data_IF_875106442545
#
_entry.id   IF_875106442545
#
_cell.length_a   1.000
_cell.length_b   1.000
_cell.length_c   1.000
_cell.angle_alpha   90.00
_cell.angle_beta   90.00
_cell.angle_gamma   90.00
#
_symmetry.space_group_name_H-M   'P 1'
#
loop_
_entity.id
_entity.type
_entity.pdbx_description
1 polymer ?
#
# COMPACT_ATOMS: atom_id res chain seq x y z
N UNK A 1 -2.51 0.14 17.04
CA UNK A 1 -3.08 -0.42 15.48
C UNK A 1 -4.75 -1.14 15.52
N UNK A 2 -4.02 -2.64 16.07
CA UNK A 2 -5.08 -3.52 16.37
C UNK A 2 -6.49 -2.97 16.84
N UNK A 3 -6.05 -2.60 18.45
CA UNK A 3 -7.28 -2.36 19.25
C UNK A 3 -8.06 -1.14 18.49
N UNK A 4 -7.55 -0.21 17.99
CA UNK A 4 -8.32 0.58 17.07
C UNK A 4 -9.33 0.18 16.17
N UNK A 5 -8.79 -0.72 15.23
CA UNK A 5 -9.69 -1.38 14.45
C UNK A 5 -10.93 -2.30 14.45
N UNK A 6 -10.16 -3.26 15.65
CA UNK A 6 -11.50 -3.53 16.38
C UNK A 6 -12.54 -3.33 17.11
N UNK A 7 -12.30 -1.88 17.76
CA UNK A 7 -12.92 -0.92 18.83
C UNK A 7 -13.81 0.15 17.78
N UNK A 8 -13.39 0.43 16.00
CA UNK A 8 -13.48 1.30 15.41
C UNK A 8 -14.29 1.14 14.57
N UNK A 9 -13.79 -0.18 13.73
CA UNK A 9 -14.21 -1.04 12.47
C UNK A 9 -14.23 -1.97 12.44
N UNK A 10 -14.95 -2.71 13.30
CA UNK A 10 -15.58 -4.10 13.42
C UNK A 10 -14.10 -5.48 12.88
N UNK A 11 -13.52 -4.94 12.91
CA UNK A 11 -12.21 -5.78 12.50
C UNK A 11 -11.99 -7.56 13.77
N UNK A 12 -12.51 -8.36 13.73
CA UNK A 12 -12.81 -8.89 14.79
C UNK A 12 -11.18 -9.52 14.95
N UNK A 13 -11.06 -9.88 16.47
CA UNK A 13 -9.76 -9.95 16.86
C UNK A 13 -9.06 -11.71 16.57
N UNK A 14 -10.03 -12.71 15.96
CA UNK A 14 -10.08 -14.26 15.59
C UNK A 14 -9.71 -14.05 13.55
N UNK A 15 -9.87 -12.48 13.36
CA UNK A 15 -9.46 -12.38 11.69
C UNK A 15 -8.59 -11.61 11.97
N UNK A 16 -7.71 -11.71 12.88
CA UNK A 16 -6.46 -10.58 12.88
C UNK A 16 -4.96 -11.79 13.19
N UNK A 17 -4.36 -11.81 12.28
CA UNK A 17 -2.66 -12.01 12.35
C UNK A 17 -1.58 -10.66 12.80
N UNK A 18 -1.20 -10.97 14.25
CA UNK A 18 -0.18 -9.98 14.75
C UNK A 18 0.68 -10.64 15.33
N UNK A 19 1.86 -10.10 14.28
CA UNK A 19 3.71 -10.69 14.46
C UNK A 19 4.23 -9.77 15.16
N UNK A 20 4.52 -9.84 16.47
CA UNK A 20 5.79 -8.88 17.23
C UNK A 20 6.38 -9.63 17.91
N UNK A 21 7.79 -9.17 17.63
CA UNK A 21 9.10 -9.99 18.45
C UNK A 21 9.10 -10.00 19.93
N UNK A 22 8.00 -9.33 20.64
CA UNK A 22 8.20 -9.43 22.16
C UNK A 22 7.33 -10.68 22.54
N UNK A 23 6.96 -11.57 21.60
CA UNK A 23 5.90 -12.66 21.78
C UNK A 23 6.60 -13.76 21.64
N UNK A 24 6.49 -14.82 22.89
CA UNK A 24 6.97 -15.87 23.32
C UNK A 24 6.62 -17.09 22.34
N UNK A 25 5.46 -17.17 21.24
CA UNK A 25 4.80 -18.06 20.19
C UNK A 25 5.55 -18.05 18.75
N UNK A 26 6.66 -18.97 18.31
CA UNK A 26 7.14 -18.40 17.16
C UNK A 26 6.46 -18.38 16.01
N UNK A 27 5.30 -18.77 15.62
CA UNK A 27 4.99 -18.73 14.88
C UNK A 27 3.84 -17.25 14.37
N UNK A 28 4.06 -16.29 15.68
CA UNK A 28 3.87 -14.80 16.00
C UNK A 28 4.74 -14.16 15.63
N UNK A 29 6.55 -14.75 15.93
CA UNK A 29 7.73 -13.40 15.07
C UNK A 29 7.90 -13.28 14.04
N UNK A 30 7.73 -12.19 13.90
CA UNK A 30 7.59 -11.39 12.44
C UNK A 30 9.07 -11.66 11.92
N UNK A 31 9.52 -13.12 11.34
CA UNK A 31 10.41 -13.62 10.91
C UNK A 31 9.77 -13.71 9.37
N UNK A 32 11.01 -13.29 8.36
CA UNK A 32 10.42 -13.05 6.55
C UNK A 32 9.53 -14.24 6.64
N UNK A 33 9.60 -15.94 7.12
CA UNK A 33 8.68 -17.04 6.57
C UNK A 33 7.06 -16.28 7.10
N UNK A 34 7.16 -16.06 8.17
CA UNK A 34 5.93 -15.52 9.33
C UNK A 34 4.96 -14.76 8.69
N UNK A 35 5.85 -13.01 8.07
CA UNK A 35 5.85 -12.22 7.17
C UNK A 35 5.46 -12.88 6.09
N UNK A 36 5.49 -13.07 5.24
CA UNK A 36 5.18 -13.82 3.64
C UNK A 36 3.99 -14.59 4.56
N UNK A 37 3.92 -15.95 4.70
CA UNK A 37 2.67 -16.44 5.04
C UNK A 37 1.33 -15.28 5.88
N UNK A 38 1.38 -14.65 6.37
CA UNK A 38 0.64 -13.76 6.87
C UNK A 38 0.05 -13.03 5.67
N UNK A 39 1.14 -12.37 4.66
CA UNK A 39 0.33 -11.25 3.45
C UNK A 39 -0.57 -12.50 2.53
N UNK A 40 0.20 -13.93 2.31
CA UNK A 40 -0.43 -14.69 2.07
C UNK A 40 -1.90 -15.07 2.39
N UNK A 41 -1.97 -15.30 3.55
CA UNK A 41 -3.35 -15.22 4.43
C UNK A 41 -4.08 -14.12 4.32
N UNK A 42 -3.88 -12.87 4.50
CA UNK A 42 -4.41 -11.88 4.56
C UNK A 42 -5.40 -12.04 2.91
N UNK A 43 -4.73 -12.14 1.70
CA UNK A 43 -5.26 -11.87 0.53
C UNK A 43 -6.32 -13.42 0.13
N UNK A 44 -5.89 -14.18 1.01
CA UNK A 44 -6.56 -15.54 0.43
C UNK A 44 -8.17 -15.80 0.22
N UNK A 45 -8.42 -15.72 -0.48
CA UNK A 45 -9.93 -16.40 -0.88
C UNK A 45 -10.98 -14.88 -1.07
N UNK A 46 -10.15 -13.79 -1.27
CA UNK A 46 -10.92 -12.49 -0.78
C UNK A 46 -11.84 -12.49 -1.76
N UNK A 47 -13.07 -11.86 -1.72
CA UNK A 47 -14.06 -11.62 -2.56
C UNK A 47 -14.71 -9.77 -2.30
N UNK A 48 -15.26 -9.66 -3.77
CA UNK A 48 -15.90 -8.11 -3.83
C UNK A 48 -16.49 -7.94 -2.71
N UNK A 49 -16.39 -6.35 -2.14
CA UNK A 49 -16.25 -6.09 -0.89
C UNK A 49 -15.49 -6.12 0.45
N UNK A 50 -14.88 -7.01 0.56
CA UNK A 50 -13.93 -7.74 1.82
C UNK A 50 -12.77 -6.06 2.23
N UNK A 51 -12.87 -5.77 3.05
CA UNK A 51 -12.33 -4.53 3.58
C UNK A 51 -10.44 -5.58 4.57
N UNK A 52 -9.44 -5.07 3.69
CA UNK A 52 -8.23 -5.58 4.57
C UNK A 52 -7.80 -5.12 4.47
N UNK A 53 -6.68 -5.11 5.75
CA UNK A 53 -5.83 -4.20 6.44
C UNK A 53 -4.63 -4.26 7.00
N UNK A 54 -3.51 -4.00 6.11
CA UNK A 54 -2.30 -4.45 6.65
C UNK A 54 -1.14 -3.09 7.12
N UNK A 55 -1.12 -3.50 8.47
CA UNK A 55 0.44 -2.23 9.11
C UNK A 55 1.56 -3.05 9.30
N UNK A 56 2.56 -1.97 9.22
CA UNK A 56 3.92 -2.81 9.03
C UNK A 56 4.57 -1.35 9.80
N UNK A 57 5.51 -1.75 11.30
CA UNK A 57 5.77 -0.95 11.84
C UNK A 57 7.35 -1.46 12.43
N UNK A 58 8.48 -0.57 11.33
CA UNK A 58 9.54 -1.62 11.96
C UNK A 58 10.85 -1.06 10.46
N UNK A 59 11.82 -1.69 10.39
CA UNK A 59 12.66 -0.79 9.72
C UNK A 59 12.47 -0.89 8.32
N UNK A 60 12.55 -0.06 7.30
CA UNK A 60 12.64 0.01 5.80
C UNK A 60 13.80 0.93 5.53
N UNK A 61 13.92 0.64 4.11
CA UNK A 61 15.08 1.11 3.50
C UNK A 61 15.57 0.56 1.44
N UNK A 62 16.35 0.41 1.01
CA UNK A 62 16.38 0.41 -0.45
C UNK A 62 17.31 -0.17 -0.96
N UNK A 63 17.31 -1.05 -1.59
CA UNK A 63 18.41 -1.79 -2.33
C UNK A 63 18.63 -1.66 -3.90
N UNK A 64 19.16 -1.91 -4.65
CA UNK A 64 19.42 -1.63 -5.60
C UNK A 64 18.30 -2.43 -6.85
N UNK A 65 17.76 -1.42 -7.43
CA UNK A 65 17.06 -2.18 -8.38
C UNK A 65 17.08 -3.24 -9.81
N UNK A 66 17.00 -4.37 -9.49
CA UNK A 66 17.97 -5.40 -10.83
C UNK A 66 17.04 -5.80 -12.17
N UNK A 67 15.80 -5.47 -11.96
CA UNK A 67 15.16 -5.40 -12.95
C UNK A 67 14.66 -4.41 -13.88
N UNK A 68 14.84 -2.55 -13.33
CA UNK A 68 14.42 -1.76 -14.30
C UNK A 68 13.40 -1.04 -13.70
N UNK A 69 12.60 -1.68 -13.05
CA UNK A 69 11.18 -0.70 -13.16
C UNK A 69 10.73 0.16 -11.84
N UNK A 70 11.64 0.56 -11.12
CA UNK A 70 12.08 2.02 -10.47
C UNK A 70 12.58 2.95 -11.15
N UNK A 71 12.42 4.18 -11.01
CA UNK A 71 12.41 5.37 -11.87
C UNK A 71 13.60 6.18 -10.95
N UNK A 72 14.27 5.65 -10.12
CA UNK A 72 15.16 6.18 -9.11
C UNK A 72 15.95 4.83 -8.98
N UNK A 73 15.81 3.95 -9.94
CA UNK A 73 16.87 2.61 -9.72
C UNK A 73 16.73 2.09 -8.01
N UNK A 74 16.16 2.11 -7.49
CA UNK A 74 16.50 1.53 -6.01
C UNK A 74 14.60 0.85 -5.47
N UNK A 75 14.59 -0.35 -5.04
CA UNK A 75 13.75 -0.82 -4.79
C UNK A 75 13.44 -0.62 -3.03
N UNK A 76 12.27 -0.16 -2.72
CA UNK A 76 12.42 -0.36 -1.08
C UNK A 76 11.64 -1.49 -0.12
N UNK A 77 12.65 -1.57 1.10
CA UNK A 77 12.08 -2.98 1.53
C UNK A 77 12.11 -2.99 2.70
N UNK A 78 11.37 -3.79 3.92
CA UNK A 78 11.04 -4.35 4.72
C UNK A 78 12.21 -5.19 5.30
N UNK A 79 12.59 -5.01 6.67
CA UNK A 79 12.94 -5.85 7.21
C UNK A 79 12.54 -6.45 8.37
N UNK A 80 12.31 -8.19 8.11
CA UNK A 80 11.83 -8.97 9.23
C UNK A 80 12.95 -9.20 10.42
N UNK A 81 12.34 -9.79 11.58
CA UNK A 81 13.55 -9.34 12.40
C UNK A 81 14.93 -10.75 12.52
N UNK A 82 14.76 -12.13 11.50
CA UNK A 82 15.64 -12.39 11.27
C UNK A 82 16.15 -11.98 9.87
N UNK A 83 16.42 -11.09 9.29
CA UNK A 83 16.64 -10.25 7.70
C UNK A 83 17.86 -10.69 7.63
N UNK A 84 19.16 -10.60 8.81
CA UNK A 84 20.61 -11.16 8.71
C UNK A 84 20.89 -12.65 8.15
N UNK A 85 19.56 -13.46 8.46
CA UNK A 85 19.96 -14.99 7.72
C UNK A 85 18.69 -14.67 6.40
N UNK A 86 17.93 -14.00 6.69
CA UNK A 86 16.85 -14.74 5.66
C UNK A 86 16.72 -13.69 4.67
N UNK A 87 16.82 -12.45 4.45
CA UNK A 87 17.38 -11.23 4.12
C UNK A 87 16.34 -10.21 4.14
N UNK A 88 16.01 -9.28 3.28
CA UNK A 88 14.61 -8.45 3.57
C UNK A 88 13.54 -8.65 2.69
N UNK A 89 12.79 -7.97 2.85
CA UNK A 89 11.45 -8.20 1.58
C UNK A 89 11.69 -6.97 0.74
N UNK A 90 11.30 -7.30 -0.36
CA UNK A 90 11.40 -6.19 -1.83
C UNK A 90 9.94 -5.57 -1.82
N UNK A 91 9.58 -4.52 -1.97
CA UNK A 91 7.77 -4.02 -2.94
C UNK A 91 7.63 -4.57 -4.05
N UNK A 92 8.48 -5.78 -4.81
CA UNK A 92 7.98 -6.25 -5.90
C UNK A 92 7.23 -7.73 -5.42
N UNK A 93 7.92 -7.67 -4.49
CA UNK A 93 7.54 -9.24 -3.51
C UNK A 93 6.20 -9.52 -2.79
N UNK A 94 6.24 -8.12 -2.39
CA UNK A 94 4.53 -7.40 -1.62
C UNK A 94 3.41 -6.80 -2.76
N UNK A 95 4.15 -6.47 -3.58
CA UNK A 95 2.96 -6.13 -4.74
C UNK A 95 2.74 -7.68 -5.66
N UNK A 96 3.37 -8.22 -5.26
CA UNK A 96 2.96 -9.52 -5.92
C UNK A 96 2.09 -10.55 -4.94
N UNK A 97 2.46 -10.06 -3.93
CA UNK A 97 1.85 -11.25 -3.16
C UNK A 97 0.12 -10.87 -2.73
N UNK A 98 0.26 -9.31 -2.26
CA UNK A 98 -0.75 -8.47 -1.87
C UNK A 98 -1.74 -7.56 -2.87
N UNK A 99 -1.22 -7.10 -3.46
CA UNK A 99 -1.93 -5.95 -4.83
C UNK A 99 -2.42 -7.06 -5.74
N UNK A 100 -1.30 -7.86 -6.39
CA UNK A 100 -1.80 -8.24 -7.50
C UNK A 100 -2.74 -9.92 -7.79
N UNK A 101 -3.07 -10.28 -6.84
CA UNK A 101 -4.46 -11.31 -6.84
C UNK A 101 -5.68 -10.65 -6.51
N UNK A 102 -5.75 -9.99 -6.17
CA UNK A 102 -6.71 -9.02 -5.33
C UNK A 102 -8.00 -8.75 -6.31
N UNK A 103 -8.97 -9.51 -6.53
CA UNK A 103 -10.41 -9.12 -7.51
C UNK A 103 -10.85 -7.90 -7.23
N UNK A 104 -11.32 -7.45 -8.62
CA UNK A 104 -12.12 -5.74 -8.42
C UNK A 104 -13.05 -6.07 -7.59
N UNK A 105 -13.11 -4.47 -6.65
CA UNK A 105 -14.17 -4.56 -6.07
C UNK A 105 -13.45 -4.79 -4.53
N UNK A 106 -12.53 -5.30 -4.35
CA UNK A 106 -11.52 -6.07 -2.51
C UNK A 106 -11.25 -5.01 -2.22
N UNK A 107 -10.88 -4.29 -0.98
CA UNK A 107 -10.41 -2.96 -0.71
C UNK A 107 -9.36 -3.45 0.03
N UNK A 108 -8.12 -3.41 0.03
CA UNK A 108 -6.59 -3.38 1.05
C UNK A 108 -6.27 -1.96 1.28
N UNK A 109 -6.04 -1.39 2.62
CA UNK A 109 -5.40 -0.25 3.24
C UNK A 109 -4.22 -1.02 3.96
N UNK A 110 -3.16 -0.13 3.29
CA UNK A 110 -2.14 -0.63 4.38
C UNK A 110 -1.40 0.67 4.93
N UNK A 111 -0.65 0.80 5.90
CA UNK A 111 -0.38 1.57 6.74
C UNK A 111 1.58 1.42 7.02
N UNK A 112 2.19 1.92 6.44
CA UNK A 112 4.12 1.50 6.53
C UNK A 112 4.56 2.70 7.64
N UNK A 113 4.56 2.55 8.62
CA UNK A 113 5.81 3.06 10.02
C UNK A 113 6.55 2.49 9.90
N UNK A 114 7.69 2.98 8.29
CA UNK A 114 8.46 2.74 7.93
C UNK A 114 9.85 3.85 7.21
N UNK A 115 10.69 3.94 7.53
CA UNK A 115 11.77 4.92 6.54
C UNK A 115 11.32 4.36 4.94
N UNK A 116 11.61 4.78 4.08
CA UNK A 116 11.56 4.57 2.65
C UNK A 116 10.53 3.95 2.42
N UNK A 117 8.91 4.26 2.42
CA UNK A 117 8.15 3.37 1.75
C UNK A 117 7.12 4.15 1.38
N UNK A 118 7.36 5.01 0.67
CA UNK A 118 6.56 5.49 -0.26
C UNK A 118 6.25 4.95 -1.51
N UNK A 119 6.62 3.72 -2.30
CA UNK A 119 6.88 2.62 -3.37
C UNK A 119 6.69 1.15 -2.53
N UNK A 120 6.36 1.34 -1.18
CA UNK A 120 6.12 -0.30 -0.43
C UNK A 120 5.29 -1.13 -1.22
N UNK A 121 4.29 -1.01 -1.79
CA UNK A 121 3.46 -1.64 -2.79
C UNK A 121 3.45 -1.51 -4.44
N UNK A 122 4.62 -0.72 -4.73
CA UNK A 122 4.42 -0.34 -6.09
C UNK A 122 3.18 0.20 -6.93
N UNK A 123 2.64 0.74 -5.98
CA UNK A 123 1.61 1.92 -6.47
C UNK A 123 1.34 3.01 -7.52
N UNK A 124 0.77 3.04 -8.47
CA UNK A 124 0.88 3.91 -9.82
C UNK A 124 1.26 5.65 -9.17
N UNK A 125 -0.45 5.73 -8.47
CA UNK A 125 -0.87 7.00 -8.07
C UNK A 125 -0.58 7.44 -6.62
N UNK A 126 0.55 8.61 -6.60
CA UNK A 126 0.91 8.95 -5.23
C UNK A 126 0.80 10.40 -5.37
N UNK A 127 0.25 10.67 -4.11
CA UNK A 127 -0.84 11.82 -3.43
C UNK A 127 0.35 12.60 -2.45
N UNK A 128 0.27 13.82 -1.91
CA UNK A 128 1.13 14.48 -0.91
C UNK A 128 -0.39 15.54 -0.46
N UNK A 129 -0.02 16.36 0.37
CA UNK A 129 -0.22 17.49 1.06
C UNK A 129 0.01 18.65 -0.20
N UNK A 130 0.82 18.85 -1.01
CA UNK A 130 0.72 19.71 -1.86
C UNK A 130 0.38 19.38 -2.82
N UNK A 131 -0.68 18.08 -3.28
CA UNK A 131 -1.32 17.95 -4.69
C UNK A 131 -0.69 16.61 -5.05
N UNK A 132 -0.41 16.31 -6.17
CA UNK A 132 -0.36 14.83 -6.71
C UNK A 132 1.20 14.76 -6.87
N UNK A 133 2.04 13.94 -6.89
CA UNK A 133 3.30 13.99 -6.70
C UNK A 133 3.44 12.69 -8.20
N UNK A 134 3.44 11.98 -7.97
CA UNK A 134 3.17 11.05 -9.42
C UNK A 134 2.30 9.97 -10.00
N UNK A 135 2.00 10.63 -11.36
CA UNK A 135 0.82 10.42 -12.02
C UNK A 135 1.60 9.01 -13.16
N UNK A 136 0.67 8.05 -13.60
CA UNK A 136 1.00 7.38 -14.53
C UNK A 136 0.84 8.22 -16.03
N UNK A 137 2.07 7.88 -16.84
CA UNK A 137 2.13 8.42 -18.43
C UNK A 137 0.65 7.72 -19.27
N UNK A 138 -0.37 8.19 -19.12
CA UNK A 138 -1.52 7.50 -19.53
C UNK A 138 -1.27 7.89 -21.38
N UNK A 139 -0.44 8.71 -21.77
CA UNK A 139 0.04 8.41 -23.11
C UNK A 139 1.20 7.22 -23.40
N UNK A 140 1.81 6.65 -22.62
CA UNK A 140 2.98 5.70 -22.59
C UNK A 140 1.80 4.52 -22.30
N UNK A 141 0.92 4.37 -21.63
CA UNK A 141 0.17 3.34 -21.08
C UNK A 141 -1.09 2.72 -21.62
N UNK A 142 -1.56 3.88 -22.74
CA UNK A 142 -2.59 3.48 -23.34
C UNK A 142 -1.86 2.60 -24.44
N UNK A 143 -0.94 2.55 -24.66
CA UNK A 143 -0.14 1.23 -25.63
C UNK A 143 -0.26 -0.01 -24.68
N UNK A 144 -0.21 0.07 -23.56
CA UNK A 144 -0.20 -1.26 -22.62
C UNK A 144 -1.56 -1.45 -22.12
N UNK A 145 -2.40 -0.56 -22.39
CA UNK A 145 -4.12 -0.83 -21.74
C UNK A 145 -4.58 -0.67 -20.69
N UNK A 146 -4.01 0.29 -19.72
CA UNK A 146 -4.63 1.37 -18.88
C UNK A 146 -5.68 1.93 -18.74
N UNK A 147 -5.87 2.47 -20.31
CA UNK A 147 -6.69 3.58 -20.42
C UNK A 147 -8.08 3.31 -20.08
N UNK A 148 -8.15 1.80 -20.67
CA UNK A 148 -9.50 0.68 -20.12
C UNK A 148 -10.00 1.04 -18.20
N UNK A 149 -9.03 0.46 -17.89
CA UNK A 149 -9.03 0.35 -16.63
C UNK A 149 -9.55 1.27 -15.98
N UNK A 150 -8.49 2.73 -16.26
CA UNK A 150 -9.11 4.11 -16.20
C UNK A 150 -10.06 4.86 -16.33
N UNK A 151 -10.47 4.65 -16.75
CA UNK A 151 -11.79 4.78 -17.80
C UNK A 151 -12.95 4.44 -17.28
N UNK A 152 -13.03 3.22 -16.97
CA UNK A 152 -14.30 2.83 -16.60
C UNK A 152 -14.27 3.57 -14.41
N UNK A 153 -13.44 3.10 -14.24
CA UNK A 153 -13.18 3.42 -12.82
C UNK A 153 -13.37 5.11 -12.76
N UNK A 154 -13.20 5.95 -13.08
CA UNK A 154 -13.43 7.52 -13.20
C UNK A 154 -15.02 7.49 -13.73
N UNK A 155 -15.61 6.40 -14.24
CA UNK A 155 -17.07 6.89 -15.14
C UNK A 155 -17.82 6.47 -14.07
N UNK A 156 -17.40 5.47 -12.60
CA UNK A 156 -17.99 4.83 -11.70
C UNK A 156 -18.79 3.58 -12.59
N UNK A 157 -18.75 3.06 -13.23
CA UNK A 157 -19.13 1.97 -14.30
C UNK A 157 -18.91 1.04 -13.51
N UNK A 158 -19.30 0.45 -12.74
CA UNK A 158 -18.80 -1.27 -12.08
C UNK A 158 -19.83 -1.96 -13.49
N UNK A 159 -20.53 -2.03 -14.13
CA UNK A 159 -21.30 -2.91 -15.05
C UNK A 159 -20.53 -2.87 -15.95
N UNK A 160 -19.74 -1.58 -16.54
CA UNK A 160 -18.52 -1.77 -17.46
C UNK A 160 -17.30 -2.39 -16.77
N UNK A 161 -17.04 -2.13 -15.83
CA UNK A 161 -16.26 -3.20 -15.56
C UNK A 161 -16.59 -5.08 -15.35
N UNK A 162 -17.89 -5.05 -15.27
CA UNK A 162 -17.68 -7.17 -15.50
C UNK A 162 -17.75 -6.96 -16.97
N UNK A 163 -18.09 -6.28 -17.96
CA UNK A 163 -18.58 -6.50 -18.95
C UNK A 163 -16.71 -6.22 -19.70
N UNK A 164 -16.27 -5.08 -19.20
CA UNK A 164 -14.61 -5.64 -19.74
C UNK A 164 -13.71 -6.85 -19.38
N UNK A 165 -14.16 -7.02 -17.76
CA UNK A 165 -13.61 -8.47 -17.22
C UNK A 165 -14.41 -9.95 -18.42
N UNK A 166 -15.23 -9.45 -18.83
CA UNK A 166 -15.77 -10.76 -19.47
C UNK A 166 -15.53 -10.35 -20.99
N UNK A 167 -15.34 -9.34 -21.59
CA UNK A 167 -14.49 -9.16 -22.65
C UNK A 167 -13.30 -9.57 -22.97
N UNK A 168 -12.18 -9.02 -21.24
CA UNK A 168 -11.09 -9.97 -21.33
C UNK A 168 -11.10 -11.28 -21.13
N UNK A 169 -12.10 -11.93 -20.44
CA UNK A 169 -12.46 -13.18 -20.09
C UNK A 169 -12.36 -14.07 -21.44
N UNK A 170 -12.76 -13.55 -22.61
CA UNK A 170 -13.29 -14.03 -23.78
C UNK A 170 -11.93 -13.89 -24.69
N UNK A 171 -11.12 -12.51 -24.27
CA UNK A 171 -9.48 -12.57 -24.79
C UNK A 171 -8.87 -13.49 -24.18
N UNK A 172 -9.18 -14.09 -22.74
CA UNK A 172 -8.42 -14.52 -21.79
C UNK A 172 -7.69 -15.90 -22.28
N UNK A 173 -8.40 -16.35 -23.77
CA UNK A 173 -7.89 -17.50 -24.60
C UNK A 173 -6.60 -16.92 -25.01
N UNK A 174 -5.98 -16.07 -24.59
CA UNK A 174 -4.13 -15.50 -25.25
C UNK A 174 -4.13 -14.68 -23.72
N UNK A 175 -4.00 -15.95 -22.66
CA UNK A 175 -3.61 -15.03 -21.33
C UNK A 175 -2.10 -14.55 -20.96
N UNK A 176 -1.44 -14.47 -21.86
CA UNK A 176 0.61 -14.36 -21.82
C UNK A 176 0.34 -12.59 -21.61
N UNK A 177 -0.77 -11.94 -22.76
CA UNK A 177 -0.31 -10.50 -22.89
C UNK A 177 -1.47 -9.32 -21.62
N UNK A 178 -1.95 -10.26 -20.94
CA UNK A 178 -2.41 -9.31 -19.98
C UNK A 178 -1.62 -9.12 -19.13
N UNK A 179 -1.04 -10.14 -18.87
CA UNK A 179 -0.28 -10.71 -17.56
C UNK A 179 0.95 -9.65 -17.42
N UNK A 180 1.61 -9.84 -18.39
CA UNK A 180 2.71 -8.87 -19.18
C UNK A 180 2.24 -7.65 -18.73
N UNK A 181 1.03 -7.05 -19.41
CA UNK A 181 0.74 -5.43 -19.41
C UNK A 181 0.55 -5.26 -17.82
N UNK A 182 -0.15 -6.02 -16.77
CA UNK A 182 -0.37 -5.60 -15.86
C UNK A 182 1.07 -5.32 -14.77
N UNK A 183 1.86 -6.30 -15.28
CA UNK A 183 2.93 -6.30 -14.95
C UNK A 183 3.93 -5.37 -14.63
N UNK A 184 3.56 -4.60 -16.27
CA UNK A 184 4.63 -3.24 -16.66
C UNK A 184 3.67 -2.17 -16.45
N UNK A 185 2.46 -1.97 -15.59
CA UNK A 185 1.39 -0.57 -15.36
C UNK A 185 1.58 -0.66 -13.53
N UNK A 186 1.67 -1.74 -13.21
CA UNK A 186 1.69 -1.99 -11.59
C UNK A 186 0.27 -1.57 -11.31
N UNK A 187 -0.73 -1.52 -12.31
CA UNK A 187 -2.28 -1.20 -11.66
C UNK A 187 -3.06 -2.50 -11.62
N UNK A 188 -4.46 -2.23 -10.55
CA UNK A 188 -5.03 -3.64 -10.06
C UNK A 188 -6.16 -2.89 -10.13
N UNK A 189 -7.08 -3.78 -10.86
CA UNK A 189 -8.91 -4.02 -10.55
C UNK A 189 -9.41 -3.56 -8.81
N UNK A 190 -8.56 -4.03 -7.80
CA UNK A 190 -8.93 -3.94 -6.87
C UNK A 190 -8.57 -2.33 -6.13
N UNK A 191 -8.92 -2.04 -5.25
CA UNK A 191 -9.26 -1.15 -4.58
C UNK A 191 -7.99 -0.50 -3.18
N UNK A 192 -6.59 -0.28 -3.90
CA UNK A 192 -5.69 -0.64 -2.88
C UNK A 192 -5.25 0.63 -2.49
N UNK A 193 -5.23 1.38 -1.40
CA UNK A 193 -4.67 2.70 -0.82
C UNK A 193 -3.36 2.27 0.46
N UNK A 194 -2.57 3.05 0.23
CA UNK A 194 -0.94 2.97 1.16
C UNK A 194 -0.69 3.98 1.54
N UNK A 195 -1.10 4.38 3.17
CA UNK A 195 -0.11 5.66 4.09
C UNK A 195 0.99 4.69 4.38
N UNK A 196 1.97 6.13 3.85
CA UNK A 196 3.46 6.13 4.23
C UNK A 196 3.74 7.05 4.72
N UNK A 197 5.31 7.40 5.33
CA UNK A 197 5.59 8.49 5.64
C UNK A 197 7.27 8.62 5.39
N UNK A 198 6.84 9.85 4.56
CA UNK A 198 8.58 10.41 4.23
C UNK A 198 9.26 10.94 5.07
N UNK A 199 10.75 11.44 4.86
CA UNK A 199 11.68 12.25 5.59
C UNK A 199 11.61 13.46 4.70
N UNK A 200 11.48 14.36 4.92
CA UNK A 200 11.89 15.63 4.37
C UNK A 200 13.70 15.72 3.99
N UNK A 201 13.78 15.83 2.20
CA UNK A 201 15.52 15.81 2.75
C UNK A 201 16.42 14.61 2.73
N UNK A 202 16.62 14.73 1.77
CA UNK A 202 18.03 13.30 1.51
C UNK A 202 19.41 13.96 2.56
N UNK A 203 20.07 13.41 3.37
CA UNK A 203 21.21 13.41 3.65
C UNK A 203 21.26 11.56 3.86
N UNK A 204 22.04 11.35 2.79
CA UNK A 204 22.67 9.85 2.91
C UNK A 204 24.14 9.55 3.28
N UNK A 205 24.45 10.62 3.88
CA UNK A 205 25.96 10.93 4.67
C UNK A 205 25.17 10.63 6.57
N UNK A 206 25.62 9.58 6.95
CA UNK A 206 26.31 9.92 8.55
C UNK A 206 25.04 9.89 9.57
N UNK A 207 23.81 9.69 9.28
CA UNK A 207 22.65 9.31 9.70
C UNK A 207 23.06 8.08 11.10
N UNK A 208 23.45 7.87 12.09
CA UNK A 208 23.16 7.54 13.20
C UNK A 208 22.61 8.69 14.04
N UNK A 209 21.15 8.55 13.42
CA UNK A 209 20.59 9.19 14.61
C UNK A 209 19.00 8.92 15.24
N UNK A 210 19.19 8.17 15.72
CA UNK A 210 18.31 8.13 16.99
C UNK A 210 17.00 7.12 17.15
N UNK A 211 16.81 6.12 16.34
CA UNK A 211 15.90 5.18 16.50
C UNK A 211 14.61 5.59 16.70
N UNK A 212 14.26 6.98 16.58
CA UNK A 212 12.76 7.28 16.98
C UNK A 212 12.06 7.74 15.59
N UNK A 213 11.29 6.51 15.21
CA UNK A 213 9.71 6.81 13.56
C UNK A 213 8.78 5.77 14.04
N UNK A 214 8.98 4.80 15.14
CA UNK A 214 8.26 3.54 15.04
C UNK A 214 7.00 3.80 15.35
N UNK A 215 6.07 3.97 14.47
CA UNK A 215 4.83 4.35 14.91
C UNK A 215 4.29 5.75 14.44
N UNK A 216 5.16 6.78 14.27
CA UNK A 216 4.75 8.37 14.41
C UNK A 216 3.09 8.21 13.34
N UNK A 217 3.65 7.60 12.12
CA UNK A 217 2.41 7.87 11.21
C UNK A 217 0.99 6.98 11.48
N UNK A 218 1.09 5.62 12.26
CA UNK A 218 -0.03 5.56 12.35
C UNK A 218 -0.54 5.80 14.29
N UNK A 219 0.04 6.99 14.89
CA UNK A 219 -0.19 7.37 16.08
C UNK A 219 -0.84 8.78 15.14
N UNK A 220 -0.51 8.95 14.28
CA UNK A 220 -1.31 10.40 13.85
C UNK A 220 -2.31 10.16 12.77
N UNK A 221 -2.45 9.11 12.30
CA UNK A 221 -3.77 8.78 11.60
C UNK A 221 -4.39 8.63 12.18
N UNK A 222 -4.46 7.64 13.42
CA UNK A 222 -5.79 7.10 14.44
C UNK A 222 -5.99 8.56 14.90
N UNK A 223 -5.12 9.43 15.42
CA UNK A 223 -5.47 10.38 16.23
C UNK A 223 -5.90 11.43 15.22
N UNK A 224 -6.00 11.85 13.86
CA UNK A 224 -6.81 12.27 13.40
C UNK A 224 -8.13 11.75 12.64
N UNK A 225 -7.96 10.58 12.71
CA UNK A 225 -9.55 9.83 12.48
C UNK A 225 -10.43 9.91 13.85
N UNK A 226 -10.44 9.57 15.23
CA UNK A 226 -10.51 9.94 16.21
C UNK A 226 -11.33 11.25 16.74
N UNK A 227 -10.70 12.55 15.92
CA UNK A 227 -10.45 13.52 15.67
C UNK A 227 -12.06 13.94 15.09
N UNK A 228 -11.59 13.74 13.80
CA UNK A 228 -12.74 13.43 12.43
C UNK A 228 -13.11 12.10 11.88
N UNK A 229 -14.09 11.20 12.04
CA UNK A 229 -14.04 9.89 11.55
C UNK A 229 -14.90 10.22 9.97
N UNK A 230 -15.18 10.84 9.31
CA UNK A 230 -15.67 11.60 8.50
C UNK A 230 -14.95 12.48 7.63
N UNK A 231 -13.86 11.78 6.80
CA UNK A 231 -12.86 12.79 6.12
C UNK A 231 -12.69 12.22 4.29
N UNK A 232 -12.59 13.34 3.49
CA UNK A 232 -11.66 12.87 2.25
C UNK A 232 -10.58 12.17 2.35
N UNK A 233 -9.86 11.44 1.59
CA UNK A 233 -8.56 11.08 1.43
C UNK A 233 -7.65 12.47 1.57
N UNK A 234 -8.25 13.31 0.60
CA UNK A 234 -7.18 14.74 1.06
C UNK A 234 -7.12 15.31 2.43
N UNK A 235 -8.19 15.52 2.90
CA UNK A 235 -8.39 16.03 4.21
C UNK A 235 -8.06 15.31 5.20
N UNK A 236 -8.11 13.72 5.01
CA UNK A 236 -7.54 12.77 6.25
C UNK A 236 -5.67 12.99 6.12
N UNK A 237 -5.35 12.91 4.74
CA UNK A 237 -4.18 13.41 4.59
C UNK A 237 -3.08 14.59 5.22
N UNK A 238 -3.99 15.61 5.08
CA UNK A 238 -3.90 17.01 5.72
C UNK A 238 -4.13 16.81 6.91
N UNK A 239 -5.20 15.95 7.80
CA UNK A 239 -5.20 15.94 9.44
C UNK A 239 -4.15 15.08 10.09
N UNK A 240 -3.23 14.36 8.72
CA UNK A 240 -2.15 13.60 9.22
C UNK A 240 -0.94 14.29 8.99
N UNK A 241 -0.75 15.46 8.42
CA UNK A 241 0.00 16.19 8.36
C UNK A 241 0.30 17.24 9.46
N UNK A 242 -0.89 17.73 9.65
CA UNK A 242 -1.24 18.75 10.87
C UNK A 242 -0.67 17.80 12.46
N UNK A 243 -1.30 16.69 12.43
CA UNK A 243 -0.72 16.29 13.91
C UNK A 243 0.45 16.03 13.80
N UNK A 244 1.57 15.20 12.92
CA UNK A 244 2.92 14.99 12.42
C UNK A 244 3.51 16.45 13.04
N UNK A 245 3.04 17.25 12.28
CA UNK A 245 4.29 18.47 12.06
C UNK A 245 4.06 19.15 13.50
N UNK A 246 3.30 18.61 14.74
CA UNK A 246 3.83 19.25 16.02
C UNK A 246 4.73 18.31 16.43
N UNK A 247 5.19 17.30 15.84
CA UNK A 247 5.73 16.45 16.95
C UNK A 247 6.85 15.77 16.17
N UNK A 248 6.57 15.74 14.51
CA UNK A 248 7.27 14.71 13.83
C UNK A 248 7.69 15.32 12.60
N UNK A 249 8.99 14.95 11.62
CA UNK A 249 9.68 15.87 10.94
C UNK A 249 8.88 15.02 9.75
N UNK A 250 8.09 13.75 9.67
CA UNK A 250 7.59 12.88 8.48
C UNK A 250 6.56 13.83 7.92
N UNK A 251 6.50 13.84 6.93
CA UNK A 251 5.45 13.79 5.77
C UNK A 251 4.95 12.51 5.40
N UNK A 252 3.22 12.61 5.48
CA UNK A 252 2.45 11.51 5.11
C UNK A 252 2.30 11.60 3.64
N UNK A 253 2.32 10.60 3.06
CA UNK A 253 2.05 10.51 1.35
C UNK A 253 1.15 9.40 1.31
N UNK A 254 0.02 9.25 0.59
CA UNK A 254 -0.74 8.77 -0.05
C UNK A 254 -0.78 7.86 -1.64
N UNK A 255 -0.74 6.83 -1.49
CA UNK A 255 -0.45 5.61 -2.70
C UNK A 255 -1.26 5.12 -3.28
N UNK A 256 -1.79 5.01 -4.18
CA UNK A 256 -3.28 4.10 -4.70
C UNK A 256 -3.07 3.58 -5.73
N UNK A 257 -3.71 2.37 -5.96
CA UNK A 257 -3.78 1.29 -7.58
C UNK A 257 -4.33 1.96 -8.97
N UNK A 258 -5.22 2.95 -8.12
CA UNK A 258 -6.57 3.84 -9.20
C UNK A 258 -6.13 5.38 -9.09
N UNK A 259 -6.82 6.37 -9.67
CA UNK A 259 -6.53 7.43 -9.21
C UNK A 259 -8.04 7.91 -8.43
N UNK A 260 -7.61 8.66 -7.27
CA UNK A 260 -8.69 9.44 -6.30
C UNK A 260 -9.72 10.31 -6.57
N UNK A 261 -10.63 10.58 -6.42
CA UNK A 261 -11.78 11.30 -6.48
C UNK A 261 -11.70 12.38 -5.77
N UNK A 262 -11.45 13.47 -5.76
CA UNK A 262 -10.84 14.19 -4.87
C UNK A 262 -11.46 14.53 -3.60
N UNK A 263 -13.34 14.43 -3.71
CA UNK A 263 -14.21 14.45 -2.83
C UNK A 263 -14.71 12.82 -2.03
N UNK A 264 -13.93 12.05 -2.34
CA UNK A 264 -13.59 10.71 -2.22
C UNK A 264 -13.57 10.51 -0.47
N UNK A 265 -14.74 10.24 0.36
CA UNK A 265 -14.34 9.72 1.90
C UNK A 265 -12.96 8.56 1.80
N UNK A 266 -12.25 8.95 2.92
CA UNK A 266 -11.61 7.83 3.37
C UNK A 266 -12.30 6.86 3.79
N UNK A 267 -12.38 5.42 2.98
CA UNK A 267 -12.48 4.04 4.19
C UNK A 267 -11.66 3.44 4.52
N UNK A 268 -11.93 1.98 5.02
CA UNK A 268 -11.22 1.67 6.43
C UNK A 268 -11.71 0.06 5.95
#
# INVERSE_FOLDING_TARGET
MSTYLNQSFNYAREDMVILTDDQQNPMSQPTKANILRAMHWLVKDARPNDSLFFHYSGHGGQTPDLDGDEDDGYDEVIYPVDFRNAGHIVDDEMHRIMVRPLPAGVRLTAIFDSCHSGSALDLPYIYSTQGVLKEPNLAKEAGQGLLGVVSAYARGDMGSMVSTAMGFIKKATRGEETYQRAKQTKTSPADVIMWSGSKDVQTSADATINGQATGALSWAFITALKKNPQQSYVQLLNSIRDELASKYSQKPQLSCSHPLEYDSYAQL
#
